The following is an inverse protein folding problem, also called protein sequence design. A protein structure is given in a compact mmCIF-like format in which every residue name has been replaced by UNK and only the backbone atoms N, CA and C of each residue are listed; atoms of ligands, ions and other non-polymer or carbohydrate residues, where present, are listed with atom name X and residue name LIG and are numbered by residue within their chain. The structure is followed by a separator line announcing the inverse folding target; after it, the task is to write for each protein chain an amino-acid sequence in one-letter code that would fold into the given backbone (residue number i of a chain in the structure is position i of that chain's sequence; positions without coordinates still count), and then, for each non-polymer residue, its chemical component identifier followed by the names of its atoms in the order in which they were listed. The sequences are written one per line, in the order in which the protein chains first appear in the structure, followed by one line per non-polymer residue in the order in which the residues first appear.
data_IF_793996966292
#
_entry.id   IF_793996966292
#
_cell.length_a   1.000
_cell.length_b   1.000
_cell.length_c   1.000
_cell.angle_alpha   90.00
_cell.angle_beta   90.00
_cell.angle_gamma   90.00
#
_symmetry.space_group_name_H-M   'P 1'
#
loop_
_entity.id
_entity.type
_entity.pdbx_description
1 polymer ?
#
# COMPACT_ATOMS: atom_id res chain seq x y z
N UNK A 1 -13.35 25.07 12.60
CA UNK A 1 -12.88 25.84 11.21
C UNK A 1 -13.41 25.73 10.41
N UNK A 2 -13.86 26.46 9.34
CA UNK A 2 -14.56 26.99 8.21
C UNK A 2 -13.45 27.11 7.12
N UNK A 3 -14.11 25.79 6.53
CA UNK A 3 -13.55 25.86 4.78
C UNK A 3 -14.19 26.54 3.97
N UNK A 4 -13.38 26.76 2.82
CA UNK A 4 -14.03 27.07 1.06
C UNK A 4 -14.65 26.14 0.79
N UNK A 5 -14.25 25.01 0.69
CA UNK A 5 -15.03 23.59 -0.21
C UNK A 5 -15.48 22.97 0.99
N UNK A 6 -16.43 22.37 0.87
CA UNK A 6 -16.81 21.16 1.50
C UNK A 6 -15.89 19.72 1.79
N UNK A 7 -15.90 19.36 2.78
CA UNK A 7 -14.93 18.32 3.21
C UNK A 7 -16.00 16.64 4.06
N UNK A 8 -15.37 15.66 4.27
CA UNK A 8 -15.72 14.12 4.24
C UNK A 8 -15.84 14.65 5.87
N UNK A 9 -16.64 14.26 6.18
CA UNK A 9 -16.26 14.11 8.10
C UNK A 9 -15.06 13.51 7.99
N UNK A 10 -14.00 13.65 9.11
CA UNK A 10 -13.00 13.06 9.35
C UNK A 10 -13.79 11.68 10.33
N UNK A 11 -13.27 10.68 10.05
CA UNK A 11 -13.12 9.17 10.05
C UNK A 11 -13.19 8.00 10.78
N UNK A 12 -11.61 8.69 10.17
CA UNK A 12 -10.25 7.85 10.80
C UNK A 12 -9.40 8.35 11.90
N UNK A 13 -9.72 7.86 13.24
CA UNK A 13 -8.90 8.34 14.14
C UNK A 13 -7.82 8.20 14.00
N UNK A 14 -6.63 9.09 14.90
CA UNK A 14 -5.41 9.32 14.70
C UNK A 14 -4.92 8.31 15.30
N UNK A 15 -5.05 7.81 16.30
CA UNK A 15 -5.09 6.82 17.11
C UNK A 15 -4.42 5.43 16.51
N UNK A 16 -5.10 5.25 15.17
CA UNK A 16 -5.14 3.78 14.80
C UNK A 16 -4.07 4.21 13.34
N UNK A 17 -3.70 5.51 13.29
CA UNK A 17 -3.08 5.64 12.19
C UNK A 17 -1.49 5.33 12.40
N UNK A 18 -1.14 5.35 13.62
CA UNK A 18 0.22 4.63 13.75
C UNK A 18 0.54 2.98 13.84
N UNK A 19 -0.98 2.82 13.98
CA UNK A 19 -1.32 0.92 14.33
C UNK A 19 -1.20 1.00 11.92
N UNK A 20 -1.97 1.52 11.46
CA UNK A 20 -1.68 1.13 10.10
C UNK A 20 -0.29 1.35 9.17
N UNK A 21 0.13 2.51 9.90
CA UNK A 21 1.36 2.47 9.13
C UNK A 21 2.61 1.44 9.78
N UNK A 22 2.45 1.47 10.97
CA UNK A 22 3.57 0.09 11.76
C UNK A 22 3.17 -1.39 11.00
N UNK A 23 1.98 -1.36 10.77
CA UNK A 23 1.42 -2.72 9.98
C UNK A 23 1.94 -2.93 8.60
N UNK A 24 1.99 -1.71 7.83
CA UNK A 24 2.71 -1.85 6.48
C UNK A 24 4.24 -1.82 6.84
N UNK A 25 4.35 -0.80 7.59
CA UNK A 25 6.12 -0.97 7.50
C UNK A 25 7.05 -2.23 7.81
N UNK A 26 5.84 -3.23 8.88
CA UNK A 26 6.50 -4.24 9.24
C UNK A 26 6.53 -5.17 8.31
N UNK A 27 5.02 -5.56 7.42
CA UNK A 27 4.89 -6.12 6.06
C UNK A 27 6.27 -5.89 5.37
N UNK A 28 6.68 -4.53 5.54
CA UNK A 28 8.12 -3.93 4.20
C UNK A 28 9.14 -4.91 5.04
N UNK A 29 8.97 -5.65 6.19
CA UNK A 29 10.13 -5.91 6.84
C UNK A 29 11.10 -5.41 7.42
N UNK A 30 10.43 -3.64 7.88
CA UNK A 30 11.12 -2.86 8.96
C UNK A 30 10.47 -2.71 10.15
N UNK A 31 11.30 -3.61 11.01
CA UNK A 31 10.59 -4.01 12.56
C UNK A 31 11.53 -2.61 13.68
N UNK A 32 12.48 -1.67 12.75
CA UNK A 32 12.92 -0.65 13.37
C UNK A 32 12.82 0.67 12.40
N UNK A 33 11.47 1.42 12.95
CA UNK A 33 11.72 3.07 12.26
C UNK A 33 10.68 4.07 13.40
N UNK A 34 11.26 5.17 12.92
CA UNK A 34 10.92 6.00 14.08
C UNK A 34 9.08 6.61 13.04
N UNK A 35 8.59 6.87 13.80
CA UNK A 35 7.44 8.07 13.18
C UNK A 35 7.60 9.58 13.82
N UNK A 36 7.33 10.24 12.64
CA UNK A 36 7.31 11.90 12.98
C UNK A 36 6.10 12.12 13.43
N UNK A 37 5.69 13.55 13.68
CA UNK A 37 4.47 13.60 14.23
C UNK A 37 3.47 13.87 13.15
N UNK A 38 2.11 12.99 12.97
CA UNK A 38 1.52 12.93 12.74
C UNK A 38 0.59 14.37 12.10
N UNK A 39 -0.06 15.01 11.08
CA UNK A 39 -0.54 16.13 11.03
C UNK A 39 -1.61 16.28 9.92
N UNK A 40 -2.35 16.66 10.51
CA UNK A 40 -4.00 15.99 9.45
C UNK A 40 -3.87 17.32 8.35
N UNK A 41 -3.73 17.18 6.91
CA UNK A 41 -4.05 17.87 5.98
C UNK A 41 -5.05 17.43 5.28
N UNK A 42 -5.35 19.01 4.82
CA UNK A 42 -7.10 19.10 3.97
C UNK A 42 -6.73 19.57 2.72
N UNK A 43 -6.46 18.87 1.27
CA UNK A 43 -5.77 18.81 0.43
C UNK A 43 -6.97 18.81 -0.97
N UNK A 44 -7.10 19.76 -1.54
CA UNK A 44 -8.23 20.13 -2.62
C UNK A 44 -8.12 18.85 -3.41
N UNK A 45 -9.34 18.38 -3.96
CA UNK A 45 -9.64 17.20 -5.26
C UNK A 45 -10.11 17.91 -6.01
N UNK A 46 -9.85 17.59 -7.27
CA UNK A 46 -10.97 17.87 -8.25
C UNK A 46 -12.07 16.43 -8.66
N UNK A 47 -13.03 16.52 -8.57
CA UNK A 47 -14.11 15.06 -8.83
C UNK A 47 -14.37 15.46 -10.16
N UNK A 48 -14.38 14.15 -11.03
CA UNK A 48 -14.53 14.36 -12.73
C UNK A 48 -15.70 13.20 -12.43
N UNK A 49 -16.81 13.07 -13.51
CA UNK A 49 -16.98 11.66 -14.19
C UNK A 49 -16.12 12.05 -15.40
N UNK A 50 -16.44 10.39 -16.00
CA UNK A 50 -15.88 10.22 -17.35
C UNK A 50 -16.48 9.31 -18.28
N UNK A 51 -15.95 9.70 -19.62
CA UNK A 51 -16.69 8.83 -20.36
C UNK A 51 -15.93 8.49 -21.32
N UNK A 52 -15.31 6.81 -21.38
CA UNK A 52 -13.76 6.51 -22.22
C UNK A 52 -15.16 5.70 -23.58
N UNK A 53 -13.99 5.92 -24.48
CA UNK A 53 -14.65 5.17 -25.96
C UNK A 53 -13.84 3.87 -26.49
N UNK A 54 -13.51 2.61 -26.42
CA UNK A 54 -12.84 1.44 -26.93
C UNK A 54 -13.12 1.50 -28.14
N UNK A 55 -12.09 1.89 -29.16
CA UNK A 55 -12.23 1.78 -30.61
C UNK A 55 -11.67 0.26 -31.22
N UNK A 56 -12.34 -0.33 -32.13
CA UNK A 56 -11.40 -1.30 -33.32
C UNK A 56 -11.98 -1.54 -34.59
N UNK A 57 -11.33 -0.83 -35.57
CA UNK A 57 -11.38 -0.69 -36.81
C UNK A 57 -12.04 0.42 -36.72
N UNK A 58 -11.78 1.62 -35.83
CA UNK A 58 -12.69 2.95 -36.30
C UNK A 58 -14.08 3.30 -35.33
N UNK A 59 -14.59 1.75 -34.66
CA UNK A 59 -16.03 1.80 -34.34
C UNK A 59 -15.64 1.26 -33.04
N UNK A 60 -16.57 2.29 -32.61
CA UNK A 60 -16.76 1.78 -30.81
C UNK A 60 -17.58 0.24 -30.56
N UNK A 61 -16.48 0.02 -30.04
CA UNK A 61 -17.04 -1.49 -28.95
C UNK A 61 -17.19 -1.90 -27.81
N UNK A 62 -16.72 -0.60 -27.35
CA UNK A 62 -17.01 -0.59 -25.36
C UNK A 62 -16.73 0.26 -24.94
N UNK A 63 -18.09 1.36 -23.99
CA UNK A 63 -17.74 2.29 -23.14
C UNK A 63 -18.04 1.85 -21.94
N UNK A 64 -16.98 2.83 -21.22
CA UNK A 64 -16.68 2.97 -19.74
C UNK A 64 -16.78 3.87 -19.28
N UNK A 65 -17.98 3.93 -18.22
CA UNK A 65 -18.29 5.06 -17.50
C UNK A 65 -17.64 5.37 -16.02
N UNK A 66 -17.46 6.33 -15.35
CA UNK A 66 -16.56 6.36 -13.73
C UNK A 66 -16.36 7.43 -13.72
N UNK A 67 -15.91 7.73 -12.42
CA UNK A 67 -15.31 8.48 -11.32
C UNK A 67 -13.85 8.69 -10.88
N UNK A 68 -13.21 9.83 -11.24
CA UNK A 68 -11.86 10.06 -11.10
C UNK A 68 -11.68 11.17 -10.17
N UNK A 69 -11.23 11.22 -9.55
CA UNK A 69 -10.64 11.93 -8.47
C UNK A 69 -9.04 12.49 -8.63
N UNK A 70 -8.73 13.77 -8.78
CA UNK A 70 -7.11 14.59 -9.22
C UNK A 70 -7.43 15.47 -8.05
N UNK A 71 -5.86 15.32 -7.40
CA UNK A 71 -5.52 16.18 -6.60
C UNK A 71 -4.56 17.37 -7.37
N UNK A 72 -5.33 18.52 -6.49
CA UNK A 72 -5.22 20.03 -7.13
C UNK A 72 -3.98 20.80 -7.04
N UNK A 73 -3.32 20.22 -6.37
CA UNK A 73 -1.77 20.71 -5.67
C UNK A 73 -0.88 20.20 -6.44
N UNK A 74 -1.19 19.01 -7.64
CA UNK A 74 0.05 18.59 -8.01
C UNK A 74 -0.73 17.85 -9.26
N UNK A 75 -1.76 17.62 -9.38
CA UNK A 75 -2.40 16.63 -10.81
C UNK A 75 -2.12 15.12 -10.43
N UNK A 76 -1.98 14.36 -9.63
CA UNK A 76 -2.09 13.33 -8.95
C UNK A 76 -3.34 12.96 -9.09
N UNK A 77 -3.33 11.31 -9.81
CA UNK A 77 -5.25 10.56 -9.10
C UNK A 77 -4.82 9.93 -8.20
N UNK A 78 -6.20 10.20 -7.51
CA UNK A 78 -6.87 9.26 -6.31
C UNK A 78 -7.62 8.46 -6.40
N UNK A 79 -7.46 7.30 -7.07
CA UNK A 79 -8.67 6.18 -7.21
C UNK A 79 -9.28 5.52 -6.03
N UNK A 80 -8.74 5.68 -5.00
CA UNK A 80 -9.63 5.34 -3.77
C UNK A 80 -10.62 6.41 -3.46
N UNK A 81 -10.78 7.67 -3.73
CA UNK A 81 -11.56 8.18 -3.70
C UNK A 81 -13.16 8.17 -3.84
N UNK A 82 -13.11 8.45 -5.51
CA UNK A 82 -14.41 8.19 -5.80
C UNK A 82 -14.94 6.52 -5.62
N UNK A 83 -14.67 5.42 -5.34
CA UNK A 83 -14.98 4.28 -4.81
C UNK A 83 -15.43 4.78 -3.31
N UNK A 84 -14.49 5.06 -2.34
CA UNK A 84 -14.92 5.89 -0.98
C UNK A 84 -16.08 6.57 -0.87
N UNK A 85 -16.56 7.46 -1.92
CA UNK A 85 -17.71 8.22 -1.98
C UNK A 85 -18.66 7.97 -2.38
N UNK A 86 -18.61 6.44 -2.86
CA UNK A 86 -19.64 5.34 -3.55
C UNK A 86 -20.33 4.49 -2.70
N UNK A 87 -18.84 4.08 -2.00
CA UNK A 87 -19.43 2.37 -0.93
C UNK A 87 -19.65 3.43 0.49
N UNK A 88 -19.22 4.15 1.06
CA UNK A 88 -19.74 4.93 2.44
C UNK A 88 -20.16 6.30 2.67
N UNK A 89 -21.76 6.39 3.49
CA UNK A 89 -22.38 7.11 3.73
C UNK A 89 -21.50 8.17 4.06
N UNK A 90 -20.53 9.08 3.41
CA UNK A 90 -19.89 10.36 3.78
C UNK A 90 -21.03 11.69 3.68
N UNK A 91 -21.10 12.09 5.24
CA UNK A 91 -21.30 13.30 5.44
C UNK A 91 -20.38 14.44 4.78
N UNK A 92 -20.85 15.41 3.98
CA UNK A 92 -19.91 16.83 3.28
C UNK A 92 -19.86 17.93 4.22
N UNK A 93 -19.19 18.46 5.09
CA UNK A 93 -19.29 19.75 5.92
C UNK A 93 -18.27 20.50 5.24
N UNK A 94 -18.90 21.31 5.63
CA UNK A 94 -17.56 22.90 5.73
C UNK A 94 -17.57 23.74 6.81
N UNK A 95 -17.68 23.26 7.91
CA UNK A 95 -17.01 23.22 9.44
C UNK A 95 -16.56 22.43 9.71
N UNK A 96 -15.15 22.00 10.52
CA UNK A 96 -14.58 21.04 11.05
C UNK A 96 -14.96 20.97 11.88
N UNK A 97 -15.31 19.69 12.81
CA UNK A 97 -16.10 19.38 14.10
C UNK A 97 -15.03 18.37 15.31
N UNK A 98 -13.90 18.41 14.57
CA UNK A 98 -12.64 18.00 15.60
C UNK A 98 -11.66 19.02 16.20
N UNK A 99 -11.05 18.51 16.99
CA UNK A 99 -10.26 19.47 17.49
C UNK A 99 -8.72 19.53 17.08
N UNK A 100 -8.48 18.35 16.18
CA UNK A 100 -7.25 18.58 15.64
C UNK A 100 -6.42 19.96 15.10
N UNK A 101 -4.83 20.09 15.28
CA UNK A 101 -4.47 21.05 14.65
C UNK A 101 -4.85 20.55 13.22
N UNK A 102 -5.15 21.51 12.04
CA UNK A 102 -4.72 20.87 10.61
C UNK A 102 -4.54 22.04 9.81
N UNK A 103 -3.81 21.85 8.69
CA UNK A 103 -2.65 22.57 7.56
C UNK A 103 -4.24 21.98 6.29
N UNK A 104 -4.83 23.39 5.88
CA UNK A 104 -5.06 23.37 4.47
C UNK A 104 -4.93 23.65 3.26
N UNK A 105 -4.77 22.96 2.41
CA UNK A 105 -3.70 23.46 1.42
C UNK A 105 -4.48 23.84 0.16
N UNK A 106 -3.95 24.60 -0.83
CA UNK A 106 -4.76 25.60 -1.80
C UNK A 106 -4.45 24.66 -3.09
N UNK A 107 -5.74 24.61 -3.76
CA UNK A 107 -5.35 24.25 -5.09
C UNK A 107 -4.28 25.26 -5.93
N UNK A 108 -3.67 24.75 -6.90
CA UNK A 108 -2.39 25.15 -7.50
C UNK A 108 -3.46 25.28 -9.02
N UNK A 109 -3.83 23.95 -9.10
CA UNK A 109 -4.39 24.15 -10.82
C UNK A 109 -6.05 24.26 -10.41
N UNK A 110 -6.07 25.04 -11.44
CA UNK A 110 -7.47 25.14 -12.22
C UNK A 110 -8.22 24.29 -12.41
N UNK A 111 -9.48 24.10 -12.00
CA UNK A 111 -10.93 23.28 -13.01
C UNK A 111 -10.03 22.48 -14.07
N UNK A 112 -9.83 23.74 -15.20
CA UNK A 112 -9.80 22.93 -16.50
C UNK A 112 -8.84 22.70 -17.00
N UNK A 113 -7.42 22.82 -16.20
CA UNK A 113 -5.88 22.19 -15.86
C UNK A 113 -5.85 20.65 -15.11
N UNK A 114 -7.05 20.76 -14.47
CA UNK A 114 -7.36 19.67 -13.76
C UNK A 114 -7.96 18.64 -14.51
N UNK A 115 -8.88 19.17 -15.30
CA UNK A 115 -9.99 18.37 -16.29
C UNK A 115 -8.67 17.79 -17.59
N UNK A 116 -7.76 18.65 -18.21
CA UNK A 116 -6.75 17.88 -18.87
C UNK A 116 -5.33 17.08 -18.48
N UNK A 117 -5.61 17.13 -17.30
CA UNK A 117 -4.38 16.31 -16.53
C UNK A 117 -5.17 14.62 -16.16
N UNK A 118 -6.64 14.78 -15.83
CA UNK A 118 -7.54 13.89 -15.65
C UNK A 118 -7.60 12.73 -17.13
N UNK A 119 -7.77 13.75 -18.26
CA UNK A 119 -7.70 13.00 -19.30
C UNK A 119 -6.62 12.04 -19.76
N UNK A 120 -5.39 13.15 -19.34
CA UNK A 120 -3.77 12.54 -19.84
C UNK A 120 -3.98 10.93 -18.93
N UNK A 121 -4.15 11.59 -17.82
CA UNK A 121 -4.18 10.14 -16.85
C UNK A 121 -4.87 8.96 -17.16
N UNK A 122 -6.42 9.79 -17.19
CA UNK A 122 -7.37 8.20 -17.55
C UNK A 122 -6.62 7.62 -19.37
N UNK A 123 -6.21 8.68 -20.01
CA UNK A 123 -5.46 7.78 -21.07
C UNK A 123 -4.20 6.51 -20.98
N UNK A 124 -3.20 7.23 -20.02
CA UNK A 124 -2.44 6.37 -19.97
C UNK A 124 -3.33 4.68 -18.75
N UNK A 125 -4.01 5.09 -18.17
CA UNK A 125 -4.03 3.83 -17.06
C UNK A 125 -5.31 3.38 -18.44
N UNK A 126 -6.18 3.45 -19.04
CA UNK A 126 -6.61 2.77 -19.62
C UNK A 126 -6.32 2.40 -21.12
N UNK A 127 -5.24 2.21 -21.68
CA UNK A 127 -4.14 2.08 -22.90
C UNK A 127 -4.89 2.58 -23.92
N UNK A 128 -5.83 3.96 -23.91
CA UNK A 128 -6.85 4.45 -25.27
C UNK A 128 -6.02 5.46 -25.39
N UNK A 129 -6.55 5.92 -26.62
CA UNK A 129 -6.05 7.65 -26.78
C UNK A 129 -6.31 8.81 -26.40
N UNK A 130 -6.17 9.38 -25.85
CA UNK A 130 -7.03 11.01 -25.28
C UNK A 130 -8.11 11.29 -25.98
N UNK A 131 -8.50 11.59 -27.48
CA UNK A 131 -9.51 11.90 -27.58
C UNK A 131 -10.78 11.09 -27.57
N UNK A 132 -10.51 9.42 -27.08
CA UNK A 132 -11.53 8.44 -27.04
C UNK A 132 -11.88 8.47 -25.43
N UNK A 133 -11.69 9.97 -24.59
CA UNK A 133 -11.76 10.23 -23.24
C UNK A 133 -12.68 11.82 -23.22
N UNK A 134 -14.07 11.19 -22.18
CA UNK A 134 -14.45 12.76 -22.28
C UNK A 134 -14.61 12.80 -20.88
N UNK A 135 -14.38 13.93 -20.26
CA UNK A 135 -13.72 14.61 -18.97
C UNK A 135 -14.90 15.54 -18.53
N UNK A 136 -16.05 15.16 -17.78
CA UNK A 136 -17.07 16.06 -17.59
C UNK A 136 -17.18 16.49 -15.78
N UNK A 137 -17.78 17.42 -16.02
CA UNK A 137 -18.64 18.38 -14.64
C UNK A 137 -16.56 18.91 -14.08
N UNK A 138 -16.58 18.62 -12.55
CA UNK A 138 -15.31 19.02 -11.96
C UNK A 138 -15.93 19.80 -10.57
N UNK A 139 -16.20 18.90 -9.61
CA UNK A 139 -16.70 19.50 -7.99
C UNK A 139 -15.30 19.36 -7.56
N UNK A 140 -14.72 20.66 -6.78
CA UNK A 140 -14.24 20.41 -6.18
C UNK A 140 -14.44 20.10 -4.57
N UNK A 141 -13.45 19.51 -3.37
CA UNK A 141 -13.66 19.43 -2.40
C UNK A 141 -12.37 19.14 -1.62
N UNK A 142 -12.43 19.27 -0.33
CA UNK A 142 -11.18 19.17 0.61
C UNK A 142 -11.31 17.90 1.26
N UNK A 143 -9.85 16.79 0.91
CA UNK A 143 -9.91 15.39 1.13
C UNK A 143 -8.85 15.76 2.97
N UNK A 144 -10.01 14.96 3.99
CA UNK A 144 -8.43 15.14 5.11
C UNK A 144 -7.76 13.68 4.67
N UNK A 145 -6.28 14.37 4.94
CA UNK A 145 -5.16 12.98 5.02
C UNK A 145 -4.09 13.32 5.89
N UNK A 146 -4.11 12.30 6.73
CA UNK A 146 -3.49 12.00 7.98
C UNK A 146 -1.61 12.02 6.79
N UNK A 147 -1.00 12.87 7.60
CA UNK A 147 0.61 12.69 6.83
C UNK A 147 1.40 12.86 8.36
N UNK A 148 2.12 11.45 7.94
CA UNK A 148 3.33 10.94 8.59
C UNK A 148 4.35 10.83 7.76
N UNK A 149 5.40 11.83 8.49
CA UNK A 149 6.96 11.37 7.93
C UNK A 149 7.69 10.14 9.08
N UNK A 150 8.31 8.96 8.46
CA UNK A 150 8.44 7.98 8.64
C UNK A 150 10.11 7.54 8.82
N UNK A 151 11.04 7.64 9.37
CA UNK A 151 12.26 7.26 9.31
C UNK A 151 12.69 6.43 9.00
N UNK A 152 13.19 5.56 8.29
CA UNK A 152 13.74 3.64 8.35
C UNK A 152 15.18 4.18 7.90
N UNK A 153 16.27 2.75 7.98
CA UNK A 153 17.72 3.14 7.55
C UNK A 153 17.68 3.70 6.31
N UNK A 154 16.92 3.40 5.21
CA UNK A 154 17.77 3.86 3.81
C UNK A 154 16.79 5.45 4.12
N UNK A 155 16.20 6.12 4.61
CA UNK A 155 15.83 7.61 4.53
C UNK A 155 14.24 7.88 5.54
N UNK A 156 13.99 9.07 4.73
CA UNK A 156 12.77 9.64 5.29
C UNK A 156 11.91 9.55 4.28
N UNK A 157 10.89 8.96 4.87
CA UNK A 157 9.37 8.67 3.37
C UNK A 157 8.27 9.42 3.71
N UNK A 158 7.10 10.13 3.21
CA UNK A 158 6.04 10.36 3.65
C UNK A 158 4.99 9.43 2.94
N UNK A 159 4.13 9.30 4.49
CA UNK A 159 3.55 8.60 4.28
C UNK A 159 2.05 9.06 4.50
N UNK A 160 0.79 8.87 3.85
CA UNK A 160 -0.45 9.66 3.64
C UNK A 160 -1.50 8.70 4.00
N UNK A 161 -2.04 8.78 5.02
CA UNK A 161 -3.53 8.19 5.30
C UNK A 161 -4.86 8.64 5.26
N UNK A 162 -5.53 8.04 4.56
CA UNK A 162 -7.06 8.85 4.22
C UNK A 162 -7.85 8.80 5.62
N UNK A 163 -8.02 9.97 5.82
CA UNK A 163 -9.17 10.45 6.97
C UNK A 163 -10.49 10.17 7.01
N UNK A 164 -11.07 9.40 6.03
CA UNK A 164 -12.27 8.89 5.99
C UNK A 164 -12.04 7.06 5.93
N UNK A 165 -11.47 6.87 4.98
CA UNK A 165 -11.42 5.19 4.84
C UNK A 165 -10.35 4.37 5.63
N UNK A 166 -9.21 5.48 6.12
CA UNK A 166 -7.65 4.90 6.71
C UNK A 166 -7.00 4.05 5.82
N UNK A 167 -7.22 3.94 4.32
CA UNK A 167 -6.31 3.65 3.94
C UNK A 167 -5.17 4.60 3.83
N UNK A 168 -3.60 3.82 3.03
CA UNK A 168 -2.50 4.14 3.24
C UNK A 168 -2.15 4.62 1.76
N UNK A 169 -1.35 5.55 1.46
CA UNK A 169 -0.57 5.78 0.21
C UNK A 169 0.80 6.32 0.62
N UNK A 170 1.63 6.32 -0.53
CA UNK A 170 2.99 6.08 -0.26
C UNK A 170 3.67 5.10 0.12
N UNK A 171 2.96 4.27 0.26
CA UNK A 171 3.83 3.11 0.82
C UNK A 171 4.43 2.16 0.20
N UNK A 172 4.39 2.43 -1.23
CA UNK A 172 5.32 2.26 -2.44
C UNK A 172 6.23 2.65 -2.77
N UNK A 173 6.44 3.96 -1.96
CA UNK A 173 7.68 4.55 -1.84
C UNK A 173 8.95 4.00 -0.99
N UNK A 174 8.36 3.41 0.36
CA UNK A 174 8.86 2.61 1.12
C UNK A 174 9.86 1.59 0.49
N UNK A 175 10.99 1.60 0.56
CA UNK A 175 11.68 0.21 -0.17
C UNK A 175 11.53 -1.23 0.60
N UNK A 176 11.85 -2.16 0.60
CA UNK A 176 11.48 -3.24 0.82
C UNK A 176 12.83 -3.45 2.00
N UNK A 177 13.10 -3.96 2.71
CA UNK A 177 14.11 -4.07 3.57
C UNK A 177 14.40 -5.90 3.13
N UNK A 178 15.50 -5.91 2.83
CA UNK A 178 16.49 -7.28 2.93
C UNK A 178 16.14 -8.05 4.42
N UNK A 179 16.12 -8.89 4.11
CA UNK A 179 15.60 -9.83 5.77
C UNK A 179 16.96 -10.73 5.55
N UNK A 180 17.52 -9.90 6.97
CA UNK A 180 18.84 -10.28 7.69
C UNK A 180 18.86 -12.16 7.76
N UNK A 181 20.34 -12.48 7.29
CA UNK A 181 20.39 -13.58 7.87
C UNK A 181 19.83 -14.18 9.20
N UNK A 182 19.73 -13.33 10.27
CA UNK A 182 19.45 -13.70 11.39
C UNK A 182 17.54 -13.68 11.17
N UNK A 183 17.32 -13.38 10.69
CA UNK A 183 15.61 -12.91 10.73
C UNK A 183 15.03 -14.70 10.58
N UNK A 184 15.81 -14.49 8.82
CA UNK A 184 15.64 -15.47 7.71
C UNK A 184 15.97 -16.69 8.87
N UNK A 185 16.45 -16.92 9.97
CA UNK A 185 16.80 -18.30 10.81
C UNK A 185 16.28 -18.34 11.60
N UNK A 186 15.53 -17.23 12.27
CA UNK A 186 14.46 -16.89 13.12
C UNK A 186 13.29 -17.72 12.89
N UNK A 187 12.92 -16.96 11.94
CA UNK A 187 11.32 -17.41 11.35
C UNK A 187 11.67 -18.93 10.58
N UNK A 188 12.97 -19.52 9.73
CA UNK A 188 12.73 -20.86 9.53
C UNK A 188 12.89 -22.14 10.75
N UNK A 189 13.74 -21.26 11.84
CA UNK A 189 13.68 -22.29 12.62
C UNK A 189 12.38 -22.15 13.95
N UNK A 190 11.64 -21.40 13.80
CA UNK A 190 10.18 -21.02 14.49
C UNK A 190 9.33 -22.29 13.67
N UNK A 191 9.45 -21.84 12.18
CA UNK A 191 8.41 -22.78 11.09
C UNK A 191 9.39 -24.52 11.27
N UNK A 192 10.02 -24.49 11.40
CA UNK A 192 10.99 -26.05 11.92
C UNK A 192 10.55 -26.39 12.73
N UNK A 193 9.67 -25.82 13.78
CA UNK A 193 8.97 -26.42 14.96
C UNK A 193 7.98 -27.50 14.69
N UNK A 194 7.24 -27.01 13.38
CA UNK A 194 5.91 -27.61 13.00
C UNK A 194 6.71 -28.81 12.04
N UNK A 195 6.49 -30.84 12.37
CA UNK A 195 6.82 -31.29 11.52
C UNK A 195 6.65 -31.58 9.73
N UNK A 196 5.14 -30.30 9.55
CA UNK A 196 4.57 -30.01 8.03
C UNK A 196 5.39 -29.34 7.47
N UNK A 197 6.19 -28.09 8.27
CA UNK A 197 7.85 -27.18 7.62
C UNK A 197 8.44 -28.30 7.20
N UNK A 198 9.02 -29.33 7.56
CA UNK A 198 10.15 -29.96 7.11
C UNK A 198 9.96 -30.30 5.87
N UNK A 199 8.42 -31.08 5.76
CA UNK A 199 8.35 -31.66 4.42
C UNK A 199 8.56 -30.15 2.88
N UNK A 200 8.09 -28.81 3.29
CA UNK A 200 8.34 -27.76 2.46
C UNK A 200 9.58 -27.50 2.20
N UNK A 201 10.30 -27.13 3.26
CA UNK A 201 11.77 -27.24 2.77
C UNK A 201 12.44 -27.94 2.19
N UNK A 202 12.48 -29.39 2.31
CA UNK A 202 13.11 -30.45 1.38
C UNK A 202 12.41 -30.51 0.61
N UNK A 203 11.17 -30.16 0.22
CA UNK A 203 11.02 -30.03 -1.38
C UNK A 203 11.69 -28.56 -2.07
N UNK A 204 11.58 -27.54 -1.31
CA UNK A 204 12.34 -26.10 -1.56
C UNK A 204 14.07 -26.43 -2.34
N UNK A 205 14.64 -27.45 -0.83
CA UNK A 205 15.91 -28.08 -1.29
C UNK A 205 16.36 -28.59 -2.58
N UNK A 206 15.20 -29.78 -2.59
CA UNK A 206 15.52 -30.84 -3.73
C UNK A 206 14.92 -30.00 -4.84
N UNK A 207 14.06 -28.93 -5.36
CA UNK A 207 13.53 -28.02 -6.35
C UNK A 207 15.50 -27.13 -6.54
N UNK A 208 16.04 -26.86 -5.41
CA UNK A 208 17.66 -25.67 -5.63
C UNK A 208 18.24 -26.83 -6.05
N UNK A 209 18.81 -28.00 -5.36
CA UNK A 209 19.88 -28.73 -5.82
C UNK A 209 19.65 -29.56 -7.21
N UNK A 210 18.29 -29.65 -7.89
CA UNK A 210 18.28 -30.33 -8.81
C UNK A 210 18.13 -32.04 -8.80
N UNK A 211 17.94 -32.12 -7.31
CA UNK A 211 18.28 -33.91 -7.33
C UNK A 211 16.78 -34.57 -6.76
N UNK A 212 16.48 -35.60 -7.48
CA UNK A 212 15.22 -36.58 -6.85
C UNK A 212 14.65 -36.07 -5.50
N UNK A 213 13.66 -35.80 -4.50
CA UNK A 213 13.46 -35.72 -3.70
C UNK A 213 13.24 -37.06 -2.95
N UNK A 214 13.49 -38.16 -2.97
CA UNK A 214 13.90 -39.18 -2.61
C UNK A 214 15.59 -39.41 -1.79
N UNK A 215 16.74 -38.53 -2.93
CA UNK A 215 17.71 -38.31 -2.32
C UNK A 215 17.77 -37.73 -1.36
N UNK A 216 17.22 -35.88 -1.34
CA UNK A 216 16.82 -35.56 -0.16
C UNK A 216 16.50 -35.85 1.10
N UNK A 217 15.71 -36.93 0.84
CA UNK A 217 14.89 -37.85 2.06
C UNK A 217 16.40 -38.45 2.74
N UNK A 218 17.02 -38.85 1.67
CA UNK A 218 18.09 -39.79 2.18
C UNK A 218 19.50 -39.06 2.60
N UNK A 219 19.50 -38.14 2.45
CA UNK A 219 20.93 -37.01 2.60
C UNK A 219 20.54 -36.53 4.25
N UNK A 220 18.90 -36.34 4.22
CA UNK A 220 18.47 -35.72 6.39
C UNK A 220 18.52 -37.26 7.12
N UNK A 221 18.11 -38.51 6.38
CA UNK A 221 18.04 -39.36 7.13
C UNK A 221 19.81 -39.99 7.56
N UNK A 222 20.71 -39.52 6.60
CA UNK A 222 21.80 -40.22 6.69
C UNK A 222 22.65 -38.91 7.91
N UNK A 223 22.14 -37.69 7.67
CA UNK A 223 22.43 -36.28 8.66
C UNK A 223 21.95 -36.65 10.24
N UNK A 224 20.54 -37.71 10.08
CA UNK A 224 20.27 -37.53 11.33
C UNK A 224 20.62 -38.63 12.05
N UNK A 225 21.03 -39.68 11.64
CA UNK A 225 21.70 -40.77 12.29
C UNK A 225 22.92 -40.45 12.59
N UNK A 226 23.63 -39.95 11.54
CA UNK A 226 25.14 -38.98 11.92
C UNK A 226 25.23 -38.63 13.43
N UNK A 227 24.38 -37.72 13.52
CA UNK A 227 24.08 -36.53 14.37
C UNK A 227 23.46 -37.42 15.75
N UNK A 228 22.84 -38.27 15.92
CA UNK A 228 22.74 -39.29 16.94
C UNK A 228 23.30 -40.23 17.11
N UNK A 229 24.07 -41.13 16.08
CA UNK A 229 25.73 -41.71 16.52
C UNK A 229 27.12 -40.15 17.30
N UNK A 230 26.83 -39.19 16.65
CA UNK A 230 27.61 -38.80 17.70
C UNK A 230 27.32 -38.26 18.77
N UNK A 231 25.71 -37.95 19.22
CA UNK A 231 25.51 -37.39 20.38
C UNK A 231 25.37 -38.53 21.20
N UNK A 232 25.09 -40.01 20.88
CA UNK A 232 25.84 -40.96 21.81
C UNK A 232 27.18 -41.40 21.80
N UNK A 233 28.29 -40.76 21.47
CA UNK A 233 29.25 -40.76 21.17
C UNK A 233 30.05 -40.24 22.25
N UNK A 234 29.29 -38.68 22.39
CA UNK A 234 29.54 -37.96 23.24
C UNK A 234 29.52 -38.07 24.99
N UNK A 235 28.32 -38.99 24.67
CA UNK A 235 27.28 -39.14 26.03
C UNK A 235 28.33 -40.13 26.21
N UNK A 236 29.14 -41.27 26.09
CA UNK A 236 30.09 -42.31 26.06
C UNK A 236 31.58 -41.76 26.75
N UNK A 237 31.97 -40.78 26.38
CA UNK A 237 32.93 -40.00 26.28
C UNK A 237 33.14 -38.70 27.27
N UNK A 238 31.82 -38.41 27.41
CA UNK A 238 31.84 -36.60 28.49
C UNK A 238 31.28 -37.08 30.40
N UNK A 239 32.03 -38.44 30.59
CA UNK A 239 31.69 -39.22 31.47
C UNK A 239 33.26 -39.16 32.27
#
# INVERSE_FOLDING_TARGET
MKLQYPAPVLSFPLESVSKVVADTLKKKHWHRFTAGTTKLVYVPVYLFTYEAFFEENGVVVKELNGRIAVDATNGNVWESIPYVLEEMPVELVRETRHSYKMEVKQPVLSKDEAREVAAVKLSAMLGIPRQNIKVLGGEILFWPVWRVWVDVHSGSYRLDVDGVSGMLFGAEKVPVRERGWYEITGEVLSELKQPSAWVKYINLLADMLNIPRWVAWLLLALTLMFLLWWAGVFRLFGR
#
